data_IF_584332140956
#
_entry.id   IF_584332140956
#
_cell.length_a   1.000
_cell.length_b   1.000
_cell.length_c   1.000
_cell.angle_alpha   90.00
_cell.angle_beta   90.00
_cell.angle_gamma   90.00
#
_symmetry.space_group_name_H-M   'P 1'
#
loop_
_entity.id
_entity.type
_entity.pdbx_description
1 polymer ?
#
# COMPACT_ATOMS: atom_id res chain seq x y z
N UNK A 1 -18.77 -3.15 2.01
CA UNK A 1 -18.65 -2.75 0.26
C UNK A 1 -19.73 -1.95 -0.52
N UNK A 2 -21.16 -2.34 0.66
CA UNK A 2 -21.99 -1.35 -0.20
C UNK A 2 -22.12 0.29 0.09
N UNK A 3 -21.57 0.65 1.52
CA UNK A 3 -20.62 1.88 1.87
C UNK A 3 -20.05 2.79 0.68
N UNK A 4 -19.11 1.79 0.12
CA UNK A 4 -17.74 2.66 -0.41
C UNK A 4 -18.58 2.38 -2.13
N UNK A 5 -18.55 3.98 -3.05
CA UNK A 5 -18.82 3.78 -3.88
C UNK A 5 -17.73 3.60 -4.97
N UNK A 6 -16.57 3.98 -4.39
CA UNK A 6 -14.87 4.29 -5.54
C UNK A 6 -14.07 3.45 -4.18
N UNK A 7 -12.72 2.91 -4.72
CA UNK A 7 -11.86 2.65 -4.02
C UNK A 7 -10.74 3.46 -4.69
N UNK A 8 -9.64 4.31 -4.12
CA UNK A 8 -8.27 4.33 -4.22
C UNK A 8 -7.38 3.76 -3.47
N UNK A 9 -6.30 2.80 -4.21
CA UNK A 9 -5.09 2.39 -3.55
C UNK A 9 -3.93 2.85 -4.30
N UNK A 10 -3.22 3.64 -3.57
CA UNK A 10 -1.64 4.03 -3.49
C UNK A 10 -0.46 3.47 -2.62
N UNK A 11 0.33 2.43 -3.45
CA UNK A 11 1.33 1.86 -2.61
C UNK A 11 1.12 1.03 -1.70
N UNK A 12 -0.63 -0.01 -2.00
CA UNK A 12 -0.78 -0.76 -1.16
C UNK A 12 -0.47 -2.17 -1.30
N UNK A 13 -0.47 -2.89 -0.04
CA UNK A 13 0.94 -3.95 0.07
C UNK A 13 -0.38 -4.81 1.70
N UNK A 14 -0.70 -6.23 0.27
CA UNK A 14 -1.15 -7.21 1.12
C UNK A 14 -0.86 -8.14 2.25
N UNK A 15 1.15 -8.12 2.51
CA UNK A 15 1.62 -9.01 3.10
C UNK A 15 3.08 -8.16 3.21
N UNK A 16 3.87 -8.44 4.17
CA UNK A 16 5.20 -8.16 4.38
C UNK A 16 6.21 -8.30 3.30
N UNK A 17 5.86 -9.89 2.25
CA UNK A 17 7.07 -9.95 1.16
C UNK A 17 6.60 -9.05 -0.15
N UNK A 18 5.38 -8.09 0.18
CA UNK A 18 5.35 -7.65 -1.12
C UNK A 18 6.23 -6.06 -1.23
N UNK A 19 6.87 -6.23 0.25
CA UNK A 19 8.29 -5.03 0.09
C UNK A 19 9.40 -5.68 -0.39
N UNK A 20 9.96 -4.39 -1.26
CA UNK A 20 11.42 -4.65 -1.83
C UNK A 20 12.55 -4.95 -0.76
N UNK A 21 13.37 -5.91 -0.68
CA UNK A 21 14.22 -6.40 0.36
C UNK A 21 14.91 -5.35 0.67
N UNK A 22 15.53 -4.69 0.40
CA UNK A 22 16.04 -3.27 0.66
C UNK A 22 15.27 -2.63 1.27
N UNK A 23 13.95 -2.12 1.30
CA UNK A 23 13.17 -1.68 2.36
C UNK A 23 12.53 -2.05 3.65
N UNK A 24 12.59 -3.86 3.39
CA UNK A 24 12.22 -4.45 4.18
C UNK A 24 13.43 -4.97 5.35
N UNK A 25 14.53 -5.11 4.93
CA UNK A 25 15.08 -5.21 5.98
C UNK A 25 16.14 -4.44 6.99
N UNK A 26 16.00 -3.28 7.12
CA UNK A 26 16.27 -2.12 7.74
C UNK A 26 15.10 -2.25 8.88
N UNK A 27 13.89 -2.20 8.77
CA UNK A 27 12.87 -2.32 9.60
C UNK A 27 13.03 -3.76 10.04
N UNK A 28 12.64 -4.46 9.44
CA UNK A 28 13.32 -6.00 10.45
C UNK A 28 14.36 -5.53 11.59
N UNK A 29 15.26 -5.34 11.35
CA UNK A 29 16.91 -4.69 11.85
C UNK A 29 15.81 -3.92 13.18
N UNK A 30 15.24 -2.84 13.03
CA UNK A 30 14.89 -1.68 13.93
C UNK A 30 13.72 -2.69 14.83
N UNK A 31 12.88 -3.00 13.94
CA UNK A 31 12.52 -4.44 14.83
C UNK A 31 12.99 -4.87 16.08
N UNK A 32 13.36 -5.58 15.42
CA UNK A 32 14.31 -6.75 16.79
C UNK A 32 15.02 -6.28 17.48
N UNK A 33 15.79 -4.80 17.46
CA UNK A 33 15.99 -3.86 18.48
C UNK A 33 15.00 -3.40 19.16
N UNK A 34 14.27 -2.91 18.77
CA UNK A 34 13.23 -2.16 19.70
C UNK A 34 12.64 -3.06 20.40
N UNK A 35 12.18 -4.65 19.94
CA UNK A 35 11.54 -5.43 20.87
C UNK A 35 12.34 -6.18 22.01
N UNK A 36 13.92 -5.97 21.93
CA UNK A 36 14.91 -5.86 23.16
C UNK A 36 15.05 -5.08 24.17
N UNK A 37 14.60 -3.79 23.86
CA UNK A 37 14.41 -2.61 24.60
C UNK A 37 13.21 -2.51 24.65
N UNK A 38 11.73 -2.77 24.80
CA UNK A 38 10.44 -2.74 24.95
C UNK A 38 10.15 -2.58 26.36
N UNK A 39 10.68 -3.55 26.96
CA UNK A 39 10.44 -4.14 28.51
C UNK A 39 11.13 -2.65 28.90
N UNK A 40 12.11 -2.15 28.90
CA UNK A 40 12.66 -1.69 29.27
C UNK A 40 12.58 0.61 28.81
N UNK A 41 12.25 0.37 28.01
CA UNK A 41 11.90 1.80 27.93
C UNK A 41 10.00 1.58 27.21
N UNK A 42 9.54 2.61 27.54
CA UNK A 42 8.34 3.28 26.65
C UNK A 42 7.84 3.18 24.99
N UNK A 43 9.29 4.20 25.03
CA UNK A 43 9.18 4.65 23.58
C UNK A 43 10.05 3.37 22.97
N UNK A 44 10.51 2.17 23.51
CA UNK A 44 11.01 1.39 22.36
C UNK A 44 9.51 0.20 22.16
N UNK A 45 9.11 -0.19 23.42
CA UNK A 45 7.81 -0.47 23.01
C UNK A 45 6.84 -0.09 21.81
N UNK A 46 7.29 1.54 22.08
CA UNK A 46 5.90 1.96 20.64
C UNK A 46 6.46 2.10 19.77
N UNK A 47 7.74 1.68 19.53
CA UNK A 47 8.69 1.54 18.52
C UNK A 47 8.21 0.27 17.81
N UNK A 48 8.49 -1.10 18.80
CA UNK A 48 8.29 -2.18 18.44
C UNK A 48 7.18 -2.54 17.77
N UNK A 49 5.93 -1.97 18.56
CA UNK A 49 4.36 -2.26 18.27
C UNK A 49 4.26 -1.42 16.97
N UNK A 50 4.81 -0.17 16.17
CA UNK A 50 4.58 0.31 15.15
C UNK A 50 5.44 -0.08 14.04
N UNK A 51 6.57 -0.72 14.27
CA UNK A 51 7.51 -1.41 12.94
C UNK A 51 7.06 -2.95 13.19
N UNK A 52 6.38 -3.76 13.91
CA UNK A 52 5.85 -4.97 14.26
C UNK A 52 4.58 -4.76 13.02
N UNK A 53 3.95 -3.88 13.35
CA UNK A 53 2.72 -3.70 11.63
C UNK A 53 3.77 -3.62 10.26
N UNK A 54 4.60 -3.12 10.63
CA UNK A 54 5.28 -2.75 9.03
C UNK A 54 6.16 -4.51 9.00
N UNK A 55 6.38 -5.50 9.76
CA UNK A 55 6.92 -7.06 9.93
C UNK A 55 6.19 -7.60 9.40
N UNK A 56 5.05 -7.76 10.21
CA UNK A 56 4.01 -9.00 10.68
C UNK A 56 2.82 -8.67 9.85
N UNK A 57 2.55 -7.67 9.32
CA UNK A 57 1.46 -7.44 8.89
C UNK A 57 0.94 -6.51 7.77
N UNK A 58 0.21 -6.30 6.46
CA UNK A 58 -0.75 -6.91 6.78
C UNK A 58 -0.30 -8.67 6.23
N UNK A 59 -1.74 -9.20 6.52
CA UNK A 59 -1.55 -10.98 6.00
C UNK A 59 -3.18 -11.21 5.15
N UNK A 60 -3.41 -10.52 4.54
CA UNK A 60 -4.52 -10.74 3.61
C UNK A 60 -4.19 -11.72 2.11
N UNK A 61 -5.33 -12.14 1.74
CA UNK A 61 -4.94 -13.27 1.03
C UNK A 61 -5.41 -12.43 0.00
N UNK A 62 -4.89 -12.65 -1.51
CA UNK A 62 -5.09 -11.91 -3.05
C UNK A 62 -6.71 -12.21 -3.37
N UNK A 63 -7.49 -13.31 -2.73
CA UNK A 63 -8.64 -14.36 -3.43
C UNK A 63 -9.76 -13.29 -2.68
N UNK A 64 -9.28 -12.61 -1.46
CA UNK A 64 -9.98 -11.62 -0.79
C UNK A 64 -10.60 -10.34 -1.75
N UNK A 65 -9.57 -9.88 -2.47
CA UNK A 65 -9.70 -8.80 -3.18
C UNK A 65 -11.09 -8.83 -4.64
N UNK A 66 -11.28 -9.92 -4.82
CA UNK A 66 -12.26 -10.63 -5.63
C UNK A 66 -13.97 -9.72 -4.92
N UNK A 67 -13.90 -9.95 -3.81
CA UNK A 67 -14.90 -9.17 -2.79
C UNK A 67 -15.11 -7.68 -2.84
N UNK A 68 -13.93 -6.89 -3.92
CA UNK A 68 -13.97 -5.14 -3.87
C UNK A 68 -14.44 -5.43 -5.29
N UNK A 69 -15.64 -4.99 -5.34
CA UNK A 69 -16.89 -5.56 -6.70
C UNK A 69 -16.99 -3.28 -7.06
N UNK A 70 -16.29 -2.46 -5.98
CA UNK A 70 -16.74 -1.24 -6.60
C UNK A 70 -15.31 -1.09 -7.39
N UNK A 71 -15.73 -0.13 -8.67
CA UNK A 71 -14.44 0.31 -9.14
C UNK A 71 -13.21 0.94 -8.59
N UNK A 72 -11.94 0.48 -8.81
CA UNK A 72 -11.06 0.65 -7.87
C UNK A 72 -9.94 1.26 -9.11
N UNK A 73 -9.19 2.01 -8.09
CA UNK A 73 -7.62 3.01 -8.91
C UNK A 73 -6.67 2.36 -8.12
N UNK A 74 -5.94 1.38 -8.49
CA UNK A 74 -4.88 1.17 -7.89
C UNK A 74 -3.35 2.16 -8.46
N UNK A 75 -2.70 3.07 -7.67
CA UNK A 75 -1.64 3.37 -7.96
C UNK A 75 -0.25 3.01 -7.18
N UNK A 76 0.56 3.28 -8.31
CA UNK A 76 2.03 3.30 -7.47
C UNK A 76 3.09 3.93 -8.13
N UNK A 77 4.18 4.67 -7.35
CA UNK A 77 5.74 4.84 -8.18
C UNK A 77 6.58 3.75 -8.82
N UNK A 78 6.87 4.27 -9.81
CA UNK A 78 8.14 3.15 -10.37
C UNK A 78 8.95 2.77 -9.90
N UNK A 79 9.63 3.85 -9.03
CA UNK A 79 10.53 3.66 -7.78
C UNK A 79 10.01 3.25 -6.55
N UNK A 80 8.51 2.69 -6.51
CA UNK A 80 7.95 2.43 -5.23
C UNK A 80 8.75 1.37 -4.41
N UNK A 81 8.82 1.23 -3.01
CA UNK A 81 9.32 0.49 -2.00
C UNK A 81 8.41 -0.82 -1.69
N UNK A 82 7.08 -1.07 -2.57
CA UNK A 82 6.45 -1.98 -2.81
C UNK A 82 6.74 -2.85 -4.02
N UNK A 83 6.87 -4.18 -4.39
CA UNK A 83 7.66 -4.82 -5.91
C UNK A 83 6.24 -3.89 -6.76
N UNK A 84 6.61 -3.56 -7.66
CA UNK A 84 5.74 -3.59 -9.08
C UNK A 84 4.64 -4.65 -9.63
N UNK A 85 4.96 -6.09 -9.31
CA UNK A 85 4.84 -7.53 -9.37
C UNK A 85 3.64 -7.44 -8.47
N UNK A 86 3.88 -7.30 -7.29
CA UNK A 86 3.14 -7.17 -6.29
C UNK A 86 1.53 -6.35 -6.11
N UNK A 87 1.89 -4.74 -6.53
CA UNK A 87 0.93 -3.84 -7.19
C UNK A 87 0.22 -4.64 -7.94
N UNK A 88 0.70 -5.31 -9.20
CA UNK A 88 -0.21 -5.49 -10.31
C UNK A 88 -0.65 -6.76 -10.13
N UNK A 89 -0.63 -7.96 -9.21
CA UNK A 89 -1.04 -8.72 -8.06
C UNK A 89 -2.26 -8.46 -8.15
N UNK A 90 -2.39 -7.12 -7.35
CA UNK A 90 -3.69 -6.13 -6.61
C UNK A 90 -4.29 -6.07 -7.43
N UNK A 91 -3.93 -5.00 -8.47
CA UNK A 91 -5.37 -5.00 -9.57
C UNK A 91 -5.84 -6.01 -10.70
N UNK A 92 -4.63 -6.82 -10.82
CA UNK A 92 -5.23 -8.42 -11.34
C UNK A 92 -6.72 -9.51 -10.52
N UNK A 93 -5.92 -8.96 -8.97
CA UNK A 93 -7.31 -9.58 -8.41
C UNK A 93 -8.42 -8.97 -7.90
N UNK A 94 -8.32 -7.56 -7.77
CA UNK A 94 -9.77 -7.13 -8.10
C UNK A 94 -10.27 -6.70 -9.25
N UNK A 95 -11.83 -7.10 -9.41
CA UNK A 95 -12.99 -7.16 -10.78
C UNK A 95 -12.37 -6.44 -11.39
N UNK A 96 -12.75 -4.77 -10.33
CA UNK A 96 -13.30 -3.22 -11.90
C UNK A 96 -12.03 -2.37 -11.05
N UNK A 97 -10.56 -3.24 -11.41
CA UNK A 97 -9.58 -2.43 -11.27
C UNK A 97 -8.63 -1.76 -12.30
N UNK A 98 -8.34 -0.56 -12.28
CA UNK A 98 -7.47 0.36 -12.94
C UNK A 98 -6.25 0.21 -12.16
N UNK A 99 -5.22 -0.06 -13.05
CA UNK A 99 -3.83 -0.18 -12.79
C UNK A 99 -2.98 1.42 -13.42
N UNK A 100 -2.62 2.13 -12.40
CA UNK A 100 -1.75 3.28 -13.12
C UNK A 100 -0.35 3.32 -12.24
N UNK A 101 0.64 3.87 -12.90
CA UNK A 101 1.60 4.09 -12.62
C UNK A 101 2.28 4.62 -12.42
N UNK A 102 2.94 5.89 -12.01
CA UNK A 102 3.19 6.88 -12.23
C UNK A 102 4.82 7.36 -12.03
N UNK A 103 5.54 8.57 -12.65
CA UNK A 103 7.05 8.31 -12.02
C UNK A 103 7.42 9.03 -11.08
N UNK A 104 8.22 8.23 -10.23
CA UNK A 104 8.50 8.70 -8.55
C UNK A 104 8.64 7.52 -7.56
N UNK A 105 8.69 7.70 -6.47
CA UNK A 105 8.45 6.52 -5.32
C UNK A 105 7.27 6.28 -4.85
N UNK A 106 7.62 5.80 -3.43
CA UNK A 106 6.31 5.31 -2.48
C UNK A 106 5.12 6.85 -1.96
N UNK A 107 5.78 7.71 -1.93
CA UNK A 107 5.19 8.94 -2.07
C UNK A 107 4.83 9.98 -3.16
N UNK A 108 4.34 9.09 -4.34
CA UNK A 108 4.07 9.90 -5.46
C UNK A 108 3.16 10.97 -5.06
N UNK A 109 2.26 10.62 -4.52
CA UNK A 109 0.96 11.83 -3.95
C UNK A 109 1.40 12.81 -3.31
N UNK A 110 2.65 12.72 -2.63
CA UNK A 110 2.87 14.24 -2.32
C UNK A 110 3.88 14.68 -2.99
N UNK A 111 5.08 13.94 -3.53
CA UNK A 111 6.53 14.39 -4.73
C UNK A 111 5.22 15.26 -6.07
N UNK A 112 4.94 14.45 -6.50
CA UNK A 112 4.07 14.37 -7.98
C UNK A 112 2.39 14.88 -7.82
N UNK A 113 2.07 15.89 -7.11
CA UNK A 113 0.67 16.05 -6.81
C UNK A 113 -0.51 16.35 -7.35
N UNK A 114 0.36 16.63 -8.80
CA UNK A 114 0.03 17.35 -10.09
C UNK A 114 -0.68 16.12 -10.73
N UNK A 115 0.34 15.25 -11.02
CA UNK A 115 -0.04 13.92 -11.90
C UNK A 115 -0.91 13.17 -11.42
N UNK A 116 -0.69 12.90 -10.17
CA UNK A 116 -1.57 11.79 -9.01
C UNK A 116 -2.79 12.29 -9.17
N UNK A 117 -3.19 13.90 -8.70
CA UNK A 117 -4.82 14.35 -8.78
C UNK A 117 -5.07 14.48 -10.08
N UNK A 118 -4.58 14.64 -11.59
CA UNK A 118 -5.14 14.27 -12.66
C UNK A 118 -5.38 13.26 -12.87
N UNK A 119 -4.76 11.43 -12.22
CA UNK A 119 -5.44 10.52 -12.61
C UNK A 119 -6.38 10.16 -11.48
N UNK A 120 -6.25 11.14 -10.47
CA UNK A 120 -7.92 10.33 -9.43
C UNK A 120 -9.00 11.29 -10.12
N UNK A 121 -8.88 12.79 -10.36
CA UNK A 121 -9.58 12.77 -11.14
C UNK A 121 -10.70 12.19 -12.70
N UNK A 122 -9.52 12.05 -13.30
CA UNK A 122 -9.93 11.39 -14.43
C UNK A 122 -10.35 9.85 -14.19
N UNK A 123 -10.45 9.01 -13.15
CA UNK A 123 -10.66 8.07 -12.56
C UNK A 123 -12.21 8.51 -12.35
N UNK A 124 -12.25 9.65 -11.14
CA UNK A 124 -13.58 9.84 -10.94
C UNK A 124 -14.62 9.94 -11.49
N UNK A 125 -14.19 10.55 -13.05
CA UNK A 125 -14.95 11.21 -13.87
C UNK A 125 -15.56 9.99 -15.02
N UNK A 126 -14.73 8.87 -14.99
CA UNK A 126 -15.25 7.67 -15.42
C UNK A 126 -15.69 6.97 -14.56
N UNK A 127 -15.97 6.78 -13.57
CA UNK A 127 -17.05 6.15 -12.31
C UNK A 127 -18.19 6.88 -12.97
N UNK A 128 -18.70 8.28 -12.85
CA UNK A 128 -19.81 9.35 -13.09
C UNK A 128 -19.71 9.47 -11.57
N UNK A 129 -20.55 10.93 -11.73
CA UNK A 129 -20.72 11.72 -10.60
C UNK A 129 -21.48 10.77 -9.10
N UNK A 130 -20.33 10.23 -8.47
CA UNK A 130 -20.69 9.99 -7.15
C UNK A 130 -21.54 10.83 -6.15
#
# INVERSE_FOLDING_TARGET
>A
PEMVKALILNGGNLDPSGVKRTAQFPIEIGYKIACRFAAKSPSAKKNAEMLGLMVNDPNISPLELAKLTMPTLVVCGTKDMIKESHTRMIAENIPNARLVILPGDHFVANRHPAEFNQVVDDFLESVGSI
#
